data_IF_928773313852
#
_entry.id   IF_928773313852
#
_cell.length_a   1.000
_cell.length_b   1.000
_cell.length_c   1.000
_cell.angle_alpha   90.00
_cell.angle_beta   90.00
_cell.angle_gamma   90.00
#
_symmetry.space_group_name_H-M   'P 1'
#
loop_
_entity.id
_entity.type
_entity.pdbx_description
1 polymer ?
#
# COMPACT_ATOMS: atom_id res chain seq x y z
N UNK A 1 5.78 10.88 27.57
CA UNK A 1 6.38 10.42 25.51
C UNK A 1 6.23 9.51 24.75
N UNK A 2 5.69 9.81 23.76
CA UNK A 2 5.32 8.08 23.07
C UNK A 2 7.19 7.55 22.76
N UNK A 3 7.25 6.12 22.88
CA UNK A 3 8.25 5.69 22.13
C UNK A 3 8.53 6.00 20.68
N UNK A 4 9.64 6.18 20.22
CA UNK A 4 9.75 6.60 18.48
C UNK A 4 11.08 5.74 18.15
N UNK A 5 10.98 5.14 17.19
CA UNK A 5 12.24 4.60 16.52
C UNK A 5 12.13 5.89 15.37
N UNK A 6 13.99 5.91 15.25
CA UNK A 6 14.20 7.07 14.32
C UNK A 6 15.00 6.56 13.06
N UNK A 7 14.55 6.84 11.72
CA UNK A 7 14.96 6.08 10.91
C UNK A 7 15.89 6.77 9.70
N UNK A 8 17.14 6.34 9.45
CA UNK A 8 17.52 7.13 7.98
C UNK A 8 17.33 6.83 7.24
N UNK A 9 17.16 7.98 5.70
CA UNK A 9 17.20 7.74 5.02
C UNK A 9 18.26 7.22 4.21
N UNK A 10 17.93 6.17 2.81
CA UNK A 10 19.09 5.80 2.02
C UNK A 10 19.53 6.70 1.20
N UNK A 11 20.95 6.51 1.49
CA UNK A 11 21.80 7.14 0.60
C UNK A 11 22.08 5.98 -0.63
N UNK A 12 21.17 5.16 -0.93
CA UNK A 12 21.05 4.17 -2.14
C UNK A 12 19.68 4.18 -2.55
N UNK A 13 19.00 4.67 -4.15
CA UNK A 13 18.05 4.27 -4.99
C UNK A 13 17.34 3.12 -5.26
N UNK A 14 16.51 2.15 -5.17
CA UNK A 14 16.51 1.12 -6.09
C UNK A 14 15.99 1.04 -7.33
N UNK A 15 17.57 0.92 -8.13
CA UNK A 15 17.51 1.06 -9.18
C UNK A 15 16.25 0.74 -10.34
N UNK A 16 15.66 -0.13 -10.14
CA UNK A 16 14.71 -0.92 -10.75
C UNK A 16 12.73 -0.38 -9.90
N UNK A 17 12.95 0.78 -8.87
CA UNK A 17 11.83 1.43 -8.14
C UNK A 17 12.32 2.69 -8.92
N UNK A 18 13.05 3.54 -9.27
CA UNK A 18 13.50 4.82 -10.29
C UNK A 18 12.83 3.95 -11.73
N UNK A 19 13.52 3.31 -12.35
CA UNK A 19 12.46 3.34 -13.66
C UNK A 19 11.08 2.90 -13.49
N UNK A 20 10.77 1.95 -12.81
CA UNK A 20 9.08 2.17 -12.63
C UNK A 20 8.49 3.03 -12.11
N UNK A 21 9.12 4.03 -11.10
CA UNK A 21 8.33 5.41 -10.99
C UNK A 21 8.49 6.23 -12.29
N UNK A 22 9.31 6.25 -13.11
CA UNK A 22 9.36 7.24 -14.25
C UNK A 22 8.45 6.67 -15.57
N UNK A 23 8.27 5.34 -15.46
CA UNK A 23 6.71 4.87 -16.42
C UNK A 23 5.85 5.18 -16.18
N UNK A 24 5.26 5.28 -14.22
CA UNK A 24 4.34 5.34 -14.02
C UNK A 24 3.95 6.96 -13.79
N UNK A 25 4.95 7.60 -13.61
CA UNK A 25 4.75 9.03 -13.75
C UNK A 25 3.53 9.79 -14.80
N UNK A 26 2.61 10.22 -14.58
CA UNK A 26 1.69 10.60 -15.56
C UNK A 26 0.88 12.21 -15.23
N UNK A 27 0.68 12.87 -16.04
CA UNK A 27 -0.28 13.86 -16.42
C UNK A 27 -1.91 13.94 -16.80
N UNK A 28 -2.77 13.61 -15.89
CA UNK A 28 -3.31 13.79 -14.41
C UNK A 28 -2.16 12.82 -13.54
N UNK A 29 -1.94 13.19 -12.37
CA UNK A 29 -0.99 12.17 -11.68
C UNK A 29 -1.84 11.21 -10.97
N UNK A 30 -1.52 10.24 -11.43
CA UNK A 30 -2.68 8.42 -10.64
C UNK A 30 -2.61 8.80 -8.82
N UNK A 31 -3.02 8.47 -8.07
CA UNK A 31 -3.40 7.89 -6.47
C UNK A 31 -2.40 7.08 -6.54
N UNK A 32 -1.65 7.39 -5.28
CA UNK A 32 -0.51 6.29 -4.93
C UNK A 32 -1.16 5.27 -3.89
N UNK A 33 -0.88 3.81 -4.00
CA UNK A 33 -1.60 3.16 -3.44
C UNK A 33 -0.50 2.43 -2.68
N UNK A 34 -0.24 2.29 -1.32
CA UNK A 34 0.54 1.81 -0.28
C UNK A 34 -0.22 0.72 0.38
N UNK A 35 0.46 -0.38 0.57
CA UNK A 35 -0.45 -1.30 1.47
C UNK A 35 0.51 -1.58 2.65
N UNK A 36 -0.39 -2.63 3.42
CA UNK A 36 0.32 -3.72 4.47
C UNK A 36 1.06 -5.10 4.01
N UNK A 37 2.45 -4.39 4.64
CA UNK A 37 3.76 -5.94 4.14
C UNK A 37 3.80 -6.66 5.06
N UNK A 38 3.40 -6.65 5.80
CA UNK A 38 3.13 -7.46 7.04
C UNK A 38 3.19 -9.10 6.30
N UNK A 39 4.47 -10.02 6.72
CA UNK A 39 4.35 -11.61 6.44
C UNK A 39 2.58 -12.64 6.76
N UNK A 40 2.00 -11.93 7.35
CA UNK A 40 0.94 -12.60 7.85
C UNK A 40 -0.12 -12.54 6.41
N UNK A 41 -1.27 -13.28 7.01
CA UNK A 41 -2.32 -13.50 6.33
C UNK A 41 -2.80 -12.53 6.15
N UNK A 42 -3.34 -11.39 6.94
CA UNK A 42 -3.99 -9.94 6.55
C UNK A 42 -3.04 -9.38 5.96
N UNK A 43 -1.70 -9.13 5.98
CA UNK A 43 -0.65 -7.97 5.13
C UNK A 43 -0.41 -9.28 3.81
N UNK A 44 -0.76 -9.76 3.82
CA UNK A 44 -0.48 -10.93 2.49
C UNK A 44 -1.60 -10.59 1.20
N UNK A 45 -3.55 -10.64 1.93
CA UNK A 45 -4.33 -10.54 1.32
C UNK A 45 -4.33 -8.92 1.05
N UNK A 46 -4.36 -7.93 2.03
CA UNK A 46 -3.94 -6.65 1.21
C UNK A 46 -2.90 -6.52 0.70
N UNK A 47 -1.81 -6.95 0.50
CA UNK A 47 -0.83 -6.85 -0.45
C UNK A 47 -1.35 -7.27 -2.42
N UNK A 48 -1.74 -8.30 -2.24
CA UNK A 48 -2.61 -8.80 -3.66
C UNK A 48 -3.85 -8.01 -3.70
N UNK A 49 -4.38 -7.23 -3.11
CA UNK A 49 -5.80 -6.66 -3.06
C UNK A 49 -4.78 -4.98 -4.13
N UNK A 50 -4.46 -4.74 -3.18
CA UNK A 50 -3.36 -3.33 -3.62
C UNK A 50 -2.58 -3.66 -5.27
N UNK A 51 -1.88 -4.70 -5.55
CA UNK A 51 -1.78 -5.16 -6.74
C UNK A 51 -2.93 -5.12 -7.84
N UNK A 52 -4.15 -5.90 -7.28
CA UNK A 52 -5.42 -5.86 -8.33
C UNK A 52 -5.39 -4.57 -8.35
N UNK A 53 -6.33 -4.02 -7.49
CA UNK A 53 -6.12 -2.26 -7.97
C UNK A 53 -5.32 -1.73 -8.86
N UNK A 54 -4.23 -1.12 -8.82
CA UNK A 54 -2.55 -0.46 -9.10
C UNK A 54 -2.78 -0.92 -10.90
N UNK A 55 -2.52 -2.56 -10.75
CA UNK A 55 -2.87 -3.48 -12.23
C UNK A 55 -3.17 -3.69 -13.12
N UNK A 56 -4.66 -4.14 -12.49
CA UNK A 56 -5.38 -4.34 -13.11
C UNK A 56 -6.98 -3.60 -13.05
N UNK A 57 -7.50 -2.90 -11.88
CA UNK A 57 -8.94 -2.74 -11.86
C UNK A 57 -9.01 -1.30 -12.41
N UNK A 58 -8.04 -0.38 -11.86
CA UNK A 58 -7.93 1.10 -12.68
C UNK A 58 -6.33 1.62 -12.34
N UNK A 59 -5.40 0.34 -13.90
CA UNK A 59 -3.85 1.20 -13.82
C UNK A 59 -4.02 2.50 -14.28
N UNK A 60 -4.60 3.08 -15.15
CA UNK A 60 -4.60 4.09 -15.57
C UNK A 60 -4.75 5.42 -14.37
N UNK A 61 -5.71 4.83 -12.93
CA UNK A 61 -6.15 5.79 -11.93
C UNK A 61 -5.19 5.69 -10.67
N UNK A 62 -4.37 4.29 -10.39
CA UNK A 62 -3.48 4.36 -9.40
C UNK A 62 -2.68 3.61 -9.71
N UNK A 63 -1.32 4.11 -8.62
CA UNK A 63 0.28 3.28 -8.70
C UNK A 63 0.24 2.44 -7.11
N UNK A 64 0.95 1.81 -7.84
CA UNK A 64 1.69 0.86 -6.11
C UNK A 64 2.74 1.19 -5.73
N UNK A 65 3.15 1.78 -4.69
CA UNK A 65 4.29 2.45 -4.12
C UNK A 65 4.70 1.33 -3.41
N UNK A 66 5.89 0.75 -3.67
CA UNK A 66 7.00 -0.04 -2.71
C UNK A 66 7.15 0.60 -1.34
N UNK A 67 6.67 0.11 0.08
CA UNK A 67 7.32 0.48 1.33
C UNK A 67 8.23 1.00 1.02
N UNK A 68 9.57 -0.06 0.93
CA UNK A 68 11.18 0.42 0.90
C UNK A 68 11.07 1.85 -0.04
N UNK A 69 10.57 2.21 -0.63
CA UNK A 69 11.22 3.12 -1.55
C UNK A 69 10.26 4.54 -1.05
N UNK A 70 9.83 4.47 0.34
CA UNK A 70 9.47 5.75 1.31
C UNK A 70 11.33 6.03 2.23
N UNK A 71 12.11 4.86 2.14
CA UNK A 71 13.53 5.51 2.83
C UNK A 71 14.27 6.15 1.87
N UNK A 72 13.90 6.53 0.20
CA UNK A 72 14.65 7.28 -0.58
C UNK A 72 14.83 8.25 -0.45
N UNK A 73 16.03 9.33 -0.13
CA UNK A 73 15.87 10.29 -0.23
C UNK A 73 15.28 11.30 -1.24
N UNK A 74 15.52 10.90 -2.03
CA UNK A 74 14.64 12.16 -3.32
C UNK A 74 14.36 11.11 -4.29
N UNK A 75 13.36 11.64 -5.50
CA UNK A 75 13.31 11.05 -6.58
C UNK A 75 11.65 9.13 -6.70
N UNK A 76 11.78 8.78 -7.37
CA UNK A 76 11.64 7.34 -7.47
C UNK A 76 9.90 6.99 -6.76
N UNK A 77 9.95 6.49 -5.60
CA UNK A 77 8.41 6.56 -5.00
C UNK A 77 7.68 7.36 -4.53
N UNK A 78 9.51 8.22 -4.02
CA UNK A 78 8.88 9.54 -3.07
C UNK A 78 8.28 10.60 -3.98
N UNK A 79 8.77 10.59 -5.36
CA UNK A 79 7.70 11.90 -5.98
C UNK A 79 6.75 10.84 -6.73
N UNK A 80 6.65 10.00 -6.79
CA UNK A 80 5.09 9.67 -7.39
C UNK A 80 4.17 9.44 -5.87
N UNK A 81 4.26 9.82 -4.49
CA UNK A 81 3.96 10.05 -3.66
C UNK A 81 3.48 11.37 -3.63
N UNK A 82 4.67 12.50 -3.51
CA UNK A 82 4.12 13.81 -3.58
C UNK A 82 3.14 14.34 -4.42
N UNK A 83 3.51 13.43 -5.59
CA UNK A 83 2.91 14.11 -6.65
C UNK A 83 1.19 13.40 -6.38
N UNK A 84 0.88 12.59 -5.95
CA UNK A 84 -0.18 11.83 -6.32
C UNK A 84 -1.43 12.57 -5.77
N UNK A 85 -2.69 12.34 -6.60
CA UNK A 85 -4.08 13.71 -6.21
C UNK A 85 -4.21 13.15 -4.64
N UNK A 86 -4.61 11.50 -4.33
CA UNK A 86 -4.69 11.15 -3.05
C UNK A 86 -3.30 10.15 -2.82
N UNK A 87 -3.23 9.64 -1.39
CA UNK A 87 -2.20 8.61 -0.94
C UNK A 87 -3.81 7.49 -0.01
N UNK A 88 -3.85 7.08 -0.81
CA UNK A 88 -4.63 5.40 -0.28
C UNK A 88 -3.82 4.39 0.52
N UNK A 89 -3.90 4.24 1.83
CA UNK A 89 -3.21 3.12 2.91
C UNK A 89 -3.96 1.95 2.86
N UNK A 90 -3.50 0.80 2.25
CA UNK A 90 -4.41 -0.60 2.65
C UNK A 90 -3.86 -1.28 3.90
N UNK A 91 -4.18 -0.75 5.40
CA UNK A 91 -3.24 -1.63 6.15
C UNK A 91 -4.61 -2.99 6.56
N UNK A 92 -3.49 -3.70 6.69
CA UNK A 92 -4.12 -5.29 7.35
C UNK A 92 -4.71 -5.45 9.01
N UNK A 93 -4.63 -4.25 9.47
CA UNK A 93 -5.10 -4.44 11.14
C UNK A 93 -4.58 -3.06 11.91
N UNK A 94 -5.48 -3.14 13.05
CA UNK A 94 -5.21 -1.66 13.73
C UNK A 94 -4.04 -1.51 14.53
N UNK A 95 -2.69 -1.96 14.23
CA UNK A 95 -1.59 -1.98 14.16
C UNK A 95 -1.36 -0.52 13.03
N UNK A 96 -1.85 -0.57 11.93
CA UNK A 96 -1.71 0.65 10.92
C UNK A 96 -0.42 1.52 10.57
N UNK A 97 0.43 0.04 10.20
CA UNK A 97 1.84 0.14 10.44
C UNK A 97 2.56 0.99 9.05
N UNK A 98 1.46 0.77 7.43
CA UNK A 98 0.97 1.82 6.08
C UNK A 98 1.03 2.86 6.84
N UNK A 99 0.35 3.04 7.23
CA UNK A 99 -0.22 4.57 7.71
C UNK A 99 1.30 5.39 8.34
N UNK A 100 1.40 4.92 9.83
CA UNK A 100 2.59 5.43 10.25
C UNK A 100 3.71 5.66 9.90
N UNK A 101 4.03 4.49 9.08
CA UNK A 101 5.63 4.75 8.62
C UNK A 101 5.27 6.14 6.99
N UNK A 102 3.81 6.02 6.64
CA UNK A 102 3.78 7.15 4.97
C UNK A 102 3.61 8.46 6.39
N UNK A 103 3.49 8.38 6.94
CA UNK A 103 3.25 9.81 8.14
C UNK A 103 4.68 10.42 8.73
N UNK A 104 5.62 8.89 8.89
CA UNK A 104 6.89 9.25 9.41
C UNK A 104 8.02 10.03 8.03
N UNK A 105 7.32 9.31 7.13
CA UNK A 105 8.22 9.90 5.65
C UNK A 105 7.68 11.04 5.04
N UNK A 106 6.64 11.59 5.33
CA UNK A 106 6.30 12.66 4.82
C UNK A 106 5.76 13.88 5.75
N UNK A 107 6.11 14.25 6.83
CA UNK A 107 5.44 14.85 7.63
C UNK A 107 4.50 15.88 7.29
N UNK A 108 3.33 15.93 7.55
CA UNK A 108 2.21 16.74 7.17
C UNK A 108 1.13 15.99 6.02
N UNK A 109 1.77 15.37 5.80
CA UNK A 109 0.59 14.49 4.93
C UNK A 109 -0.15 13.58 5.60
N UNK A 110 -1.59 13.48 5.12
CA UNK A 110 -2.90 12.72 6.02
C UNK A 110 -3.22 11.44 4.84
N UNK A 111 -2.74 10.62 5.28
CA UNK A 111 -3.29 9.49 3.83
C UNK A 111 -5.13 8.68 4.48
N UNK A 112 -5.34 9.09 3.04
CA UNK A 112 -6.68 7.97 3.49
C UNK A 112 -6.14 6.63 4.12
N UNK A 113 -6.99 6.07 4.92
CA UNK A 113 -6.75 4.65 5.55
C UNK A 113 -7.77 3.51 4.80
N UNK A 114 -7.40 2.17 4.59
CA UNK A 114 -8.51 1.47 4.52
C UNK A 114 -7.98 0.20 4.98
N UNK A 115 -8.96 -0.14 6.36
CA UNK A 115 -8.48 -1.23 7.27
C UNK A 115 -8.96 -2.46 6.11
N UNK A 116 -8.05 -2.77 5.53
CA UNK A 116 -8.53 -4.07 4.85
C UNK A 116 -9.07 -5.36 5.48
N UNK A 117 -8.43 -5.81 6.51
CA UNK A 117 -9.30 -7.17 7.97
C UNK A 117 -10.16 -6.96 7.84
N UNK A 118 -11.54 -5.60 7.68
CA UNK A 118 -12.75 -5.29 8.29
C UNK A 118 -13.58 -5.57 6.96
N UNK A 119 -13.03 -6.00 5.52
CA UNK A 119 -14.03 -5.89 4.23
C UNK A 119 -14.22 -7.47 3.54
N UNK A 120 -13.89 -8.55 4.42
CA UNK A 120 -14.00 -9.81 4.25
C UNK A 120 -14.02 -10.77 5.69
N UNK A 121 -15.05 -11.63 5.34
CA UNK A 121 -14.92 -12.49 6.90
C UNK A 121 -14.04 -13.68 6.82
N UNK A 122 -13.14 -13.61 8.41
CA UNK A 122 -12.16 -14.71 8.25
C UNK A 122 -12.27 -15.04 9.57
N UNK A 123 -11.33 -16.03 9.72
CA UNK A 123 -10.99 -16.32 11.35
C UNK A 123 -9.93 -15.72 11.91
N UNK A 124 -10.17 -15.04 13.36
CA UNK A 124 -9.13 -13.95 13.19
C UNK A 124 -8.00 -13.88 13.75
N UNK A 125 -7.70 -15.56 14.69
CA UNK A 125 -7.13 -16.64 14.84
C UNK A 125 -6.00 -16.59 14.40
N UNK A 126 -6.77 -17.17 12.40
CA UNK A 126 -5.04 -16.96 12.23
C UNK A 126 -4.41 -15.99 11.65
N UNK A 127 -3.14 -16.38 11.86
CA UNK A 127 -2.09 -15.95 11.44
C UNK A 127 -1.11 -15.90 10.06
N UNK A 128 -0.73 -17.12 10.21
CA UNK A 128 -0.03 -17.48 8.68
C UNK A 128 -0.64 -17.86 7.55
N UNK A 129 -0.37 -17.57 5.83
CA UNK A 129 -0.24 -17.21 4.83
C UNK A 129 -0.74 -19.13 4.48
N UNK A 130 0.01 -19.66 5.08
CA UNK A 130 -0.20 -21.53 4.76
C UNK A 130 -1.44 -22.20 5.79
N UNK A 131 -2.28 -21.33 6.41
CA UNK A 131 -3.21 -21.85 7.65
C UNK A 131 -5.11 -21.92 6.79
N UNK A 132 -4.49 -21.37 5.45
CA UNK A 132 -5.83 -21.00 4.70
C UNK A 132 -5.75 -21.31 3.28
N UNK A 133 -6.21 -22.60 2.75
CA UNK A 133 -5.71 -22.14 1.10
C UNK A 133 -5.49 -21.02 0.95
N UNK A 134 -4.95 -20.78 -0.57
CA UNK A 134 -3.95 -19.86 -1.49
C UNK A 134 -5.24 -19.70 -2.12
N UNK A 135 -6.36 -20.32 -2.48
CA UNK A 135 -7.54 -19.39 -3.25
C UNK A 135 -8.41 -19.02 -2.44
N UNK A 136 -8.53 -18.79 -1.06
CA UNK A 136 -9.20 -17.81 -0.42
C UNK A 136 -8.71 -16.98 0.22
N UNK A 137 -6.86 -16.65 0.14
CA UNK A 137 -6.58 -15.57 0.05
C UNK A 137 -6.89 -14.79 -1.08
N UNK A 138 -6.64 -15.58 -2.45
CA UNK A 138 -7.06 -14.47 -3.48
C UNK A 138 -9.00 -14.30 -3.69
N UNK A 139 -9.60 -14.84 -3.47
CA UNK A 139 -10.97 -14.51 -3.21
C UNK A 139 -10.98 -13.33 -2.14
N UNK A 140 -10.67 -13.55 -1.01
CA UNK A 140 -10.61 -12.19 0.02
C UNK A 140 -9.73 -10.89 -1.02
N UNK A 141 -8.73 -11.16 -1.35
CA UNK A 141 -8.22 -10.12 -1.78
C UNK A 141 -9.10 -9.05 -3.12
N UNK A 142 -9.88 -10.42 -4.26
CA UNK A 142 -10.49 -9.46 -5.15
C UNK A 142 -11.59 -8.65 -4.15
N UNK A 143 -12.35 -9.59 -3.31
CA UNK A 143 -13.66 -8.96 -3.03
C UNK A 143 -12.90 -7.30 -1.68
N UNK A 144 -12.01 -7.40 -1.58
CA UNK A 144 -11.21 -6.52 -1.37
C UNK A 144 -10.81 -4.80 -2.21
N UNK A 145 -10.35 -5.77 -3.29
CA UNK A 145 -10.12 -5.03 -4.57
C UNK A 145 -11.39 -4.04 -4.99
N UNK A 146 -12.37 -5.16 -5.04
CA UNK A 146 -13.86 -4.46 -5.84
C UNK A 146 -14.31 -3.28 -4.89
N UNK A 147 -14.57 -3.57 -3.83
CA UNK A 147 -14.94 -3.02 -2.88
C UNK A 147 -14.21 -1.43 -2.63
N UNK A 148 -13.12 -1.45 -2.45
CA UNK A 148 -12.34 -0.53 -2.69
C UNK A 148 -12.11 0.50 -3.53
N UNK A 149 -11.86 -0.33 -4.75
CA UNK A 149 -12.05 0.78 -6.27
C UNK A 149 -13.63 0.94 -6.11
N UNK A 150 -14.66 0.47 -6.20
CA UNK A 150 -16.48 0.96 -5.84
C UNK A 150 -16.37 2.24 -4.48
N UNK A 151 -15.28 2.58 -4.10
CA UNK A 151 -15.74 3.57 -2.94
C UNK A 151 -14.70 5.00 -3.84
N UNK A 152 -14.16 4.41 -4.33
CA UNK A 152 -12.55 5.71 -4.51
C UNK A 152 -11.82 6.24 -5.42
N UNK A 153 -12.32 5.01 -6.81
CA UNK A 153 -11.91 5.07 -7.89
C UNK A 153 -13.30 5.11 -8.87
N UNK A 154 -14.75 5.58 -8.53
CA UNK A 154 -15.79 5.85 -9.49
C UNK A 154 -15.33 7.63 -10.08
#
# INVERSE_FOLDING_TARGET
>A
MAKTIEIQLAEHSCAAGLRYAQKQSSSPPKDAVICCEGMCLKGETARRAANLIAHKLVPDRAVRICHGGLLEEAGGMRDLVRKANRVLVLDGCAMACGKRLTEGAFPGLEPEVVFTDKLFEYDQDLFGVDEIPDSQIVANAEKIAAQVVAKYFQ
#
